data_IF_259288154225
#
_entry.id   IF_259288154225
#
_cell.length_a   1.000
_cell.length_b   1.000
_cell.length_c   1.000
_cell.angle_alpha   90.00
_cell.angle_beta   90.00
_cell.angle_gamma   90.00
#
_symmetry.space_group_name_H-M   'P 1'
#
loop_
_entity.id
_entity.type
_entity.pdbx_description
1 polymer ?
#
# COMPACT_ATOMS: atom_id res chain seq x y z
N UNK A 1 15.83 -22.23 11.64
CA UNK A 1 15.20 -21.13 12.40
C UNK A 1 13.65 -21.51 12.86
N UNK A 2 13.32 -20.22 13.44
CA UNK A 2 11.61 -20.59 14.01
C UNK A 2 11.57 -19.83 13.18
N UNK A 3 9.87 -20.06 12.46
CA UNK A 3 9.28 -19.23 11.75
C UNK A 3 7.70 -19.10 12.32
N UNK A 4 6.88 -17.76 12.34
CA UNK A 4 5.85 -18.02 13.00
C UNK A 4 5.01 -17.13 11.48
N UNK A 5 3.83 -17.89 11.54
CA UNK A 5 2.67 -16.91 10.37
C UNK A 5 2.12 -16.41 10.80
N UNK A 6 0.72 -15.24 11.01
CA UNK A 6 -0.43 -14.72 11.96
C UNK A 6 -1.02 -14.21 10.66
N UNK A 7 -2.63 -14.58 10.63
CA UNK A 7 -3.25 -13.59 9.91
C UNK A 7 -3.67 -12.90 10.99
N UNK A 8 -3.73 -11.66 10.43
CA UNK A 8 -3.62 -10.05 10.76
C UNK A 8 -4.55 -9.31 9.86
N UNK A 9 -4.73 -8.05 10.65
CA UNK A 9 -4.00 -6.29 9.92
C UNK A 9 -2.74 -6.02 10.51
N UNK A 10 -2.18 -5.71 9.20
CA UNK A 10 -1.02 -4.87 9.62
C UNK A 10 -1.00 -3.36 10.21
N UNK A 11 -2.28 -3.13 10.31
CA UNK A 11 -2.58 -1.29 10.88
C UNK A 11 -2.68 -2.15 12.00
N UNK A 12 -2.86 -2.94 12.68
CA UNK A 12 -2.83 -3.28 14.29
C UNK A 12 -1.88 -4.74 14.29
N UNK A 13 -0.88 -4.91 14.78
CA UNK A 13 0.16 -5.74 15.20
C UNK A 13 0.05 -5.94 16.76
N UNK A 14 -1.08 -6.09 17.24
CA UNK A 14 -1.15 -6.54 18.75
C UNK A 14 -0.38 -7.58 19.50
N UNK A 15 0.14 -8.78 18.29
CA UNK A 15 0.63 -9.97 19.05
C UNK A 15 1.79 -9.76 18.80
N UNK A 16 2.39 -8.28 18.41
CA UNK A 16 3.53 -7.83 18.22
C UNK A 16 4.33 -6.97 18.99
N UNK A 17 5.13 -7.49 20.37
CA UNK A 17 5.59 -6.40 21.05
C UNK A 17 6.55 -5.42 20.49
N UNK A 18 6.23 -4.39 21.53
CA UNK A 18 7.09 -2.99 21.18
C UNK A 18 8.58 -3.77 20.91
N UNK A 19 8.88 -2.59 19.71
CA UNK A 19 10.74 -2.82 20.25
C UNK A 19 11.24 -4.48 20.25
N UNK A 20 10.91 -5.03 19.49
CA UNK A 20 11.40 -6.82 19.54
C UNK A 20 11.66 -6.80 17.98
N UNK A 21 11.16 -5.91 16.95
CA UNK A 21 11.77 -6.27 15.45
C UNK A 21 12.68 -5.93 15.34
N UNK A 22 14.05 -6.17 14.47
CA UNK A 22 15.33 -5.61 13.94
C UNK A 22 14.70 -4.94 13.03
N UNK A 23 14.34 -5.76 11.76
CA UNK A 23 14.25 -5.45 10.57
C UNK A 23 12.81 -5.85 10.01
N UNK A 24 12.29 -4.64 9.10
CA UNK A 24 11.36 -5.14 8.26
C UNK A 24 11.48 -4.85 7.21
N UNK A 25 10.50 -5.98 5.97
CA UNK A 25 10.84 -5.99 4.94
C UNK A 25 9.40 -6.23 4.07
N UNK A 26 8.86 -5.23 3.74
CA UNK A 26 7.61 -4.97 2.89
C UNK A 26 7.39 -4.51 1.68
N UNK A 27 6.30 -5.45 0.71
CA UNK A 27 5.78 -4.43 -0.39
C UNK A 27 4.39 -4.60 -0.12
N UNK A 28 3.91 -2.93 0.45
CA UNK A 28 2.65 -2.71 0.96
C UNK A 28 1.52 -2.42 -0.28
N UNK A 29 0.08 -3.22 0.19
CA UNK A 29 -0.63 -2.96 -1.34
C UNK A 29 -0.55 -1.58 -1.62
N UNK A 30 -0.76 -1.58 -3.03
CA UNK A 30 -0.36 -0.27 -3.70
C UNK A 30 -1.66 0.26 -4.35
N UNK A 31 -2.32 1.39 -4.63
CA UNK A 31 -3.45 1.61 -5.00
C UNK A 31 -3.66 1.48 -6.28
N UNK A 32 -5.05 0.96 -6.80
CA UNK A 32 -5.43 0.80 -7.96
C UNK A 32 -4.48 -1.15 -8.08
N UNK A 33 -3.34 -1.67 -7.42
CA UNK A 33 -2.95 -2.93 -7.38
C UNK A 33 -3.90 -3.60 -7.34
N UNK A 34 -4.15 -4.85 -8.42
CA UNK A 34 -5.26 -6.27 -8.24
C UNK A 34 -6.10 -5.99 -7.03
N UNK A 35 -7.39 -5.86 -7.45
CA UNK A 35 -8.51 -6.52 -6.38
C UNK A 35 -7.86 -7.93 -6.14
N UNK A 36 -7.21 -8.00 -5.56
CA UNK A 36 -6.94 -9.64 -4.98
C UNK A 36 -8.19 -10.38 -4.33
N UNK A 37 -8.82 -9.86 -3.82
CA UNK A 37 -9.97 -10.15 -3.05
C UNK A 37 -11.40 -10.83 -4.39
N UNK A 38 -11.35 -9.50 -5.22
CA UNK A 38 -11.87 -9.95 -6.15
C UNK A 38 -11.77 -11.19 -7.50
N UNK A 39 -10.55 -10.99 -7.54
CA UNK A 39 -9.08 -11.90 -8.45
C UNK A 39 -9.50 -13.64 -7.71
N UNK A 40 -9.43 -13.51 -6.56
CA UNK A 40 -9.43 -14.60 -5.93
C UNK A 40 -10.82 -15.04 -5.09
N UNK A 41 -11.74 -14.57 -5.40
CA UNK A 41 -12.99 -14.68 -4.68
C UNK A 41 -13.81 -15.91 -4.73
N UNK A 42 -13.50 -16.30 -6.32
CA UNK A 42 -14.10 -18.18 -6.46
C UNK A 42 -13.53 -19.08 -5.67
N UNK A 43 -12.25 -19.32 -5.97
CA UNK A 43 -11.19 -19.91 -5.51
C UNK A 43 -11.17 -19.65 -3.80
N UNK A 44 -11.58 -18.54 -2.72
CA UNK A 44 -11.85 -18.76 -1.92
C UNK A 44 -13.10 -19.07 -1.10
N UNK A 45 -14.13 -18.89 -2.37
CA UNK A 45 -15.36 -20.04 -1.91
C UNK A 45 -15.76 -21.08 -2.11
N UNK A 46 -14.62 -21.95 -2.66
CA UNK A 46 -14.15 -23.51 -3.41
C UNK A 46 -13.72 -23.76 -1.87
N UNK A 47 -12.87 -22.87 -1.62
CA UNK A 47 -12.21 -23.36 -0.33
C UNK A 47 -13.19 -23.76 1.14
N UNK A 48 -14.31 -23.17 0.75
CA UNK A 48 -15.28 -22.94 1.96
C UNK A 48 -15.45 -21.49 2.59
N UNK A 49 -14.92 -20.48 2.21
CA UNK A 49 -15.06 -19.37 2.90
C UNK A 49 -16.49 -18.30 2.42
N UNK A 50 -17.01 -17.75 3.42
CA UNK A 50 -18.48 -17.12 3.00
C UNK A 50 -18.24 -16.19 2.02
N UNK A 51 -19.33 -16.03 0.90
CA UNK A 51 -19.74 -14.48 0.31
C UNK A 51 -19.04 -13.00 1.24
N UNK A 52 -19.70 -12.89 2.60
CA UNK A 52 -20.34 -12.26 3.53
C UNK A 52 -18.92 -12.27 3.89
N UNK A 53 -18.31 -12.77 4.56
CA UNK A 53 -17.17 -13.04 4.80
C UNK A 53 -15.89 -12.03 3.85
N UNK A 54 -15.87 -12.46 3.07
CA UNK A 54 -14.88 -12.10 1.94
C UNK A 54 -15.28 -10.59 1.57
N UNK A 55 -16.31 -10.47 1.23
CA UNK A 55 -17.42 -8.74 0.97
C UNK A 55 -16.51 -7.58 2.25
N UNK A 56 -16.63 -8.44 3.71
CA UNK A 56 -16.27 -7.42 4.85
C UNK A 56 -14.62 -7.38 4.88
N UNK A 57 -13.71 -8.72 4.32
CA UNK A 57 -12.45 -8.38 4.15
C UNK A 57 -12.07 -7.49 3.44
N UNK A 58 -12.76 -7.49 2.15
CA UNK A 58 -12.01 -7.02 0.85
C UNK A 58 -12.76 -5.05 1.67
N UNK A 59 -14.09 -4.86 2.35
CA UNK A 59 -14.78 -3.70 2.32
C UNK A 59 -13.14 -2.93 3.71
N UNK A 60 -12.68 -3.58 4.12
CA UNK A 60 -12.12 -3.25 4.96
C UNK A 60 -9.85 -3.21 4.92
N UNK A 61 -9.76 -3.94 3.45
CA UNK A 61 -8.56 -3.92 3.11
C UNK A 61 -8.07 -2.67 2.33
N UNK A 62 -6.66 -2.97 2.50
CA UNK A 62 -6.28 -0.95 2.49
C UNK A 62 -5.81 -1.18 1.02
N UNK A 63 -6.25 0.31 0.09
CA UNK A 63 -6.32 0.40 -1.22
C UNK A 63 -7.85 -0.09 -1.93
N UNK A 64 -8.57 -0.28 -1.07
CA UNK A 64 -10.26 -0.54 -1.83
C UNK A 64 -10.82 0.79 -1.77
N UNK A 65 -11.40 0.77 -3.15
CA UNK A 65 -12.36 1.90 -3.53
C UNK A 65 -13.18 1.92 -2.93
N UNK A 66 -12.85 2.93 -1.89
CA UNK A 66 -13.76 3.25 -0.50
C UNK A 66 -13.24 4.58 -0.32
N UNK A 67 -14.09 5.66 0.34
CA UNK A 67 -13.41 7.31 0.92
C UNK A 67 -13.12 6.80 2.22
N UNK A 68 -12.71 7.71 3.14
CA UNK A 68 -12.31 7.85 4.64
C UNK A 68 -13.97 7.81 5.32
N UNK A 69 -13.57 6.87 6.48
CA UNK A 69 -15.00 7.61 7.28
C UNK A 69 -15.14 8.74 7.39
N UNK A 70 -16.34 9.30 8.01
CA UNK A 70 -16.67 10.77 8.00
C UNK A 70 -15.80 11.32 9.30
N UNK A 71 -15.13 9.92 10.24
CA UNK A 71 -14.91 10.79 11.50
C UNK A 71 -13.34 11.08 11.28
N UNK A 72 -12.62 10.52 9.62
CA UNK A 72 -11.23 10.79 9.59
C UNK A 72 -10.38 12.53 9.98
N UNK A 73 -9.22 12.35 10.25
CA UNK A 73 -8.49 13.61 10.35
C UNK A 73 -8.40 14.12 9.06
N UNK A 74 -8.69 15.27 8.61
CA UNK A 74 -8.60 15.77 7.39
C UNK A 74 -6.95 16.81 7.53
N UNK A 75 -6.80 16.74 8.75
CA UNK A 75 -5.43 17.36 8.81
C UNK A 75 -4.15 16.65 8.60
N UNK A 76 -4.20 15.21 9.59
CA UNK A 76 -3.50 14.32 8.90
C UNK A 76 -3.27 14.30 7.10
N UNK A 77 -4.49 13.75 6.89
CA UNK A 77 -4.69 13.20 5.85
C UNK A 77 -3.92 15.04 4.97
N UNK A 78 -3.76 15.61 5.09
CA UNK A 78 -3.47 16.64 4.29
C UNK A 78 -2.00 16.91 4.50
N UNK A 79 -1.39 16.57 5.60
CA UNK A 79 -0.23 16.53 5.67
C UNK A 79 0.54 15.27 4.54
N UNK A 80 -0.25 14.15 4.57
CA UNK A 80 0.44 12.48 4.10
C UNK A 80 0.16 12.68 2.97
N UNK A 81 -0.50 13.74 2.28
CA UNK A 81 -0.75 13.43 0.93
C UNK A 81 -0.19 14.76 -0.24
N UNK A 82 0.39 15.57 0.96
CA UNK A 82 1.68 16.78 0.82
C UNK A 82 2.61 16.40 -0.30
N UNK A 83 2.37 17.23 -1.53
CA UNK A 83 3.14 17.22 -2.17
C UNK A 83 2.83 16.25 -3.33
N UNK A 84 1.79 15.38 -3.58
CA UNK A 84 0.79 15.12 -4.64
C UNK A 84 0.31 15.96 -5.65
N UNK A 85 0.59 15.59 -6.28
CA UNK A 85 0.40 16.48 -7.72
C UNK A 85 -1.37 16.00 -8.61
N UNK A 86 -1.95 17.42 -9.05
CA UNK A 86 -2.72 16.47 -10.01
C UNK A 86 -4.08 15.52 -9.25
N UNK A 87 -4.31 15.81 -8.02
CA UNK A 87 -4.90 15.05 -7.38
C UNK A 87 -6.61 15.75 -7.50
N UNK A 88 -6.51 17.25 -7.64
CA UNK A 88 -7.82 17.59 -8.10
C UNK A 88 -8.53 17.61 -8.98
N UNK A 89 -7.51 17.07 -10.04
CA UNK A 89 -8.50 16.49 -11.85
C UNK A 89 -9.24 15.19 -11.71
N UNK A 90 -8.83 14.29 -10.55
CA UNK A 90 -9.48 13.15 -10.18
C UNK A 90 -10.79 13.53 -9.61
N UNK A 91 -11.79 12.48 -9.89
CA UNK A 91 -13.41 12.22 -9.74
C UNK A 91 -13.22 12.30 -7.81
N UNK A 92 -14.16 13.60 -6.87
CA UNK A 92 -14.28 13.21 -5.50
C UNK A 92 -13.76 12.11 -4.70
N UNK A 93 -14.65 10.90 -5.25
CA UNK A 93 -14.45 9.61 -4.80
C UNK A 93 -13.09 9.07 -4.97
N UNK A 94 -12.40 9.32 -5.94
CA UNK A 94 -10.93 8.45 -6.39
C UNK A 94 -10.00 9.89 -5.27
N UNK A 95 -10.55 11.09 -5.19
CA UNK A 95 -9.85 11.64 -4.82
C UNK A 95 -9.32 11.22 -2.99
N UNK A 96 -10.96 10.57 -2.56
CA UNK A 96 -11.29 10.45 -0.94
C UNK A 96 -10.55 9.00 -1.09
N UNK A 97 -10.88 7.95 -2.18
CA UNK A 97 -9.87 6.76 -2.02
C UNK A 97 -8.71 6.51 -1.83
N UNK A 98 -8.06 7.88 -2.32
CA UNK A 98 -6.22 7.90 -2.30
C UNK A 98 -6.02 8.79 -0.59
N UNK A 99 -7.37 9.38 -0.42
CA UNK A 99 -6.98 9.89 1.32
C UNK A 99 -6.76 9.14 1.96
N UNK A 100 -7.95 8.19 2.34
CA UNK A 100 -8.22 7.19 3.00
C UNK A 100 -6.88 5.96 2.97
N UNK A 101 -6.35 5.64 1.70
CA UNK A 101 -5.05 4.96 1.38
C UNK A 101 -4.21 5.67 2.51
N UNK A 102 -3.69 7.26 2.36
CA UNK A 102 -2.86 7.23 2.92
C UNK A 102 -3.01 7.41 4.39
N UNK A 103 -4.17 7.45 5.35
CA UNK A 103 -4.21 6.99 6.65
C UNK A 103 -4.32 5.79 6.58
N UNK A 104 -4.76 4.65 6.25
CA UNK A 104 -4.22 2.91 5.63
C UNK A 104 -3.04 2.99 6.01
N UNK A 105 -1.94 3.44 5.40
CA UNK A 105 -0.93 3.44 5.25
C UNK A 105 0.38 4.03 6.18
N UNK A 106 -0.59 5.08 6.98
CA UNK A 106 0.14 5.94 8.26
C UNK A 106 -0.24 4.47 9.46
N UNK A 107 -1.11 4.49 9.26
CA UNK A 107 -1.53 3.27 10.39
C UNK A 107 -0.19 2.15 10.33
N UNK A 108 -0.59 1.71 9.24
CA UNK A 108 0.63 0.63 8.53
C UNK A 108 1.99 0.55 9.48
N UNK A 109 2.14 2.05 8.99
CA UNK A 109 3.63 2.45 9.09
C UNK A 109 3.73 3.04 10.72
N UNK A 110 3.12 3.58 11.36
CA UNK A 110 2.53 3.55 12.97
C UNK A 110 2.93 2.41 13.52
N UNK A 111 2.85 1.20 13.22
CA UNK A 111 2.73 -0.02 14.05
C UNK A 111 4.26 -0.61 13.63
N UNK A 112 4.40 0.04 12.47
CA UNK A 112 5.83 -0.67 12.04
C UNK A 112 7.19 -0.07 13.14
N UNK A 113 6.96 1.44 13.08
CA UNK A 113 7.70 2.07 14.25
C UNK A 113 7.33 1.63 15.55
N UNK A 114 6.49 1.47 16.07
CA UNK A 114 6.52 0.43 17.21
C UNK A 114 7.17 -0.12 17.70
N UNK A 115 6.93 -1.47 16.35
CA UNK A 115 7.45 -2.97 16.71
C UNK A 115 8.88 -2.86 16.50
N UNK A 116 9.72 -1.91 15.61
CA UNK A 116 10.94 -1.88 15.63
C UNK A 116 11.53 -1.17 16.37
N UNK A 117 12.41 -1.56 17.06
CA UNK A 117 13.53 -1.75 18.07
C UNK A 117 14.04 -0.17 17.57
N UNK A 118 15.37 -0.02 18.50
CA UNK A 118 16.20 1.48 18.24
C UNK A 118 17.15 0.90 17.10
N UNK A 119 16.91 1.77 16.01
CA UNK A 119 17.99 1.32 14.89
C UNK A 119 17.98 0.81 14.44
N UNK A 120 16.63 -0.09 14.28
CA UNK A 120 15.91 -0.82 13.44
C UNK A 120 15.49 -0.86 12.38
N UNK A 121 15.89 -1.00 11.22
CA UNK A 121 15.20 -0.78 9.91
C UNK A 121 14.22 -1.37 9.22
N UNK A 122 13.55 -0.32 8.28
CA UNK A 122 12.47 -0.44 7.49
C UNK A 122 12.82 -0.43 5.91
N UNK A 123 12.45 -1.92 5.48
CA UNK A 123 12.11 -1.33 4.03
C UNK A 123 11.03 -1.15 3.09
N UNK A 124 10.43 -0.42 2.46
CA UNK A 124 9.47 -0.30 1.90
C UNK A 124 9.72 -0.40 0.01
N UNK A 125 9.23 -1.36 -0.40
CA UNK A 125 8.97 -1.12 -1.76
C UNK A 125 7.97 -0.92 -2.40
N UNK A 126 7.95 -0.12 -2.68
CA UNK A 126 6.93 0.48 -3.83
C UNK A 126 6.73 0.85 -5.03
N UNK A 127 5.92 0.74 -5.64
CA UNK A 127 5.58 1.34 -7.07
C UNK A 127 4.22 2.15 -6.43
N UNK A 128 4.70 3.58 -7.67
CA UNK A 128 3.81 4.51 -7.48
C UNK A 128 2.65 4.10 -8.73
N UNK A 129 1.18 4.66 -8.62
CA UNK A 129 -0.09 4.32 -9.48
C UNK A 129 -0.37 5.34 -10.43
N UNK A 130 -1.43 4.67 -11.42
CA UNK A 130 -2.00 5.55 -12.44
C UNK A 130 -3.59 5.24 -12.10
N UNK A 131 -4.42 6.43 -11.95
CA UNK A 131 -5.68 6.84 -11.53
C UNK A 131 -6.07 7.60 -12.88
N UNK A 132 -7.26 7.15 -13.70
CA UNK A 132 -7.41 8.03 -14.76
C UNK A 132 -6.32 9.08 -15.48
N UNK A 133 -4.89 8.28 -15.74
CA UNK A 133 -4.37 9.00 -16.04
C UNK A 133 -3.45 10.53 -15.83
N UNK A 134 -3.71 9.69 -14.44
CA UNK A 134 -3.11 10.90 -13.34
C UNK A 134 -2.28 9.86 -12.47
N UNK A 135 -1.27 10.29 -12.47
CA UNK A 135 0.41 9.93 -11.87
C UNK A 135 0.38 10.03 -10.25
N UNK A 136 -0.06 9.18 -9.29
CA UNK A 136 -0.46 9.12 -8.04
C UNK A 136 0.88 8.36 -7.04
N UNK A 137 1.59 9.40 -6.48
CA UNK A 137 3.32 9.02 -6.04
C UNK A 137 2.78 8.23 -4.91
N UNK A 138 2.90 6.62 -4.70
CA UNK A 138 2.90 5.99 -3.32
C UNK A 138 3.88 5.95 -2.39
N UNK A 139 4.98 6.14 -3.28
CA UNK A 139 5.55 6.61 -2.53
C UNK A 139 6.42 7.73 -1.22
N UNK A 140 5.58 8.73 -2.23
CA UNK A 140 5.68 10.16 -1.41
C UNK A 140 4.71 9.79 -0.12
N UNK A 141 3.39 9.14 -0.54
CA UNK A 141 2.76 8.80 0.26
C UNK A 141 3.34 8.09 1.79
N UNK A 142 4.45 7.13 1.40
CA UNK A 142 4.91 6.60 2.67
C UNK A 142 6.18 6.67 3.04
N UNK A 143 6.63 8.00 2.36
CA UNK A 143 7.61 8.69 3.15
C UNK A 143 7.07 9.47 3.90
N UNK A 144 6.12 10.71 3.85
CA UNK A 144 5.66 11.26 4.21
C UNK A 144 4.93 10.25 5.68
N UNK A 145 4.33 9.10 5.56
CA UNK A 145 3.75 8.44 6.43
C UNK A 145 5.31 7.91 7.89
N UNK A 146 6.43 7.45 7.33
CA UNK A 146 7.37 7.36 7.61
C UNK A 146 8.00 8.55 8.43
N UNK A 147 7.87 9.50 8.11
CA UNK A 147 8.75 10.84 8.43
C UNK A 147 7.60 11.33 10.18
N UNK A 148 6.57 11.22 9.56
CA UNK A 148 5.04 11.28 10.67
C UNK A 148 5.69 10.74 11.82
N UNK A 149 5.78 9.36 11.79
CA UNK A 149 6.01 8.25 12.72
C UNK A 149 7.70 8.20 12.84
N UNK A 150 8.35 9.07 13.06
CA UNK A 150 9.41 9.16 13.77
C UNK A 150 10.53 8.81 12.87
N UNK A 151 10.56 7.64 11.57
CA UNK A 151 11.35 7.32 11.11
C UNK A 151 12.31 7.98 9.99
N UNK A 152 13.49 8.27 9.89
CA UNK A 152 14.71 8.73 9.52
C UNK A 152 14.58 7.79 7.79
N UNK A 153 14.55 8.58 7.11
CA UNK A 153 14.96 8.27 5.05
C UNK A 153 16.71 7.91 5.31
N UNK A 154 16.85 6.54 4.95
CA UNK A 154 18.62 6.09 4.89
C UNK A 154 18.71 6.46 3.54
N UNK A 155 18.40 5.57 2.92
CA UNK A 155 18.42 5.41 1.43
C UNK A 155 17.09 5.44 0.52
N UNK A 156 16.93 5.79 -0.29
CA UNK A 156 16.09 5.05 -1.77
C UNK A 156 16.53 5.05 -3.51
N UNK A 157 16.37 4.11 -3.87
CA UNK A 157 16.34 3.84 -5.04
C UNK A 157 15.74 3.33 -6.03
N UNK A 158 15.05 3.41 -7.06
CA UNK A 158 14.42 3.21 -8.17
C UNK A 158 14.78 1.70 -8.97
N UNK A 159 14.13 0.80 -9.15
CA UNK A 159 14.64 -0.48 -10.27
C UNK A 159 13.33 -0.76 -10.88
N UNK A 160 13.60 -1.03 -11.81
CA UNK A 160 12.46 -1.83 -13.04
C UNK A 160 11.87 -2.82 -12.72
N UNK A 161 11.03 -2.92 -12.79
CA UNK A 161 9.98 -4.30 -13.06
C UNK A 161 10.05 -5.05 -14.30
N UNK A 162 11.09 -6.47 -13.94
CA UNK A 162 11.37 -6.79 -15.59
C UNK A 162 9.70 -7.65 -16.06
N UNK A 163 9.70 -7.14 -17.42
CA UNK A 163 8.24 -7.54 -18.18
C UNK A 163 7.94 -9.16 -18.12
N UNK A 164 9.26 -9.59 -18.02
CA UNK A 164 9.02 -11.02 -18.03
C UNK A 164 8.77 -11.90 -17.05
N UNK A 165 9.07 -11.07 -15.49
CA UNK A 165 8.48 -11.75 -14.17
C UNK A 165 6.90 -11.62 -14.13
N UNK A 166 6.20 -11.23 -14.54
CA UNK A 166 4.73 -10.89 -14.04
C UNK A 166 3.86 -12.46 -14.32
N UNK A 167 3.01 -12.50 -13.40
CA UNK A 167 2.31 -13.54 -13.14
C UNK A 167 0.76 -13.57 -14.40
N UNK A 168 0.86 -12.33 -15.11
CA UNK A 168 0.04 -12.86 -16.37
C UNK A 168 0.42 -12.43 -17.18
N UNK A 169 0.80 -12.77 -18.34
CA UNK A 169 1.40 -12.66 -20.03
C UNK A 169 0.77 -11.57 -20.39
N UNK A 170 1.71 -10.64 -21.08
CA UNK A 170 1.19 -9.47 -22.21
C UNK A 170 0.21 -10.23 -22.97
N UNK A 171 -0.88 -9.54 -22.71
CA UNK A 171 -1.76 -10.02 -24.14
C UNK A 171 -1.30 -9.48 -25.00
N UNK A 172 -1.74 -9.86 -25.98
CA UNK A 172 -0.96 -9.60 -27.50
C UNK A 172 -1.32 -8.14 -28.30
N UNK A 173 -0.57 -7.57 -29.43
CA UNK A 173 0.22 -6.49 -29.25
C UNK A 173 -1.32 -5.29 -30.09
N UNK A 174 -2.46 -5.86 -30.24
CA UNK A 174 -3.46 -5.61 -30.59
C UNK A 174 -4.41 -4.43 -30.15
N UNK A 175 -3.98 -4.20 -28.80
CA UNK A 175 -4.74 -3.23 -27.78
C UNK A 175 -4.13 -1.99 -26.93
N UNK A 176 -3.03 -1.31 -27.84
CA UNK A 176 -2.25 -0.37 -27.37
C UNK A 176 -2.84 1.35 -26.26
N UNK A 177 -3.75 1.23 -26.03
CA UNK A 177 -4.72 2.38 -25.43
C UNK A 177 -4.62 2.30 -24.20
N UNK A 178 -4.39 0.79 -23.94
CA UNK A 178 -4.86 0.29 -22.18
C UNK A 178 -3.72 0.23 -21.46
N UNK A 179 -2.58 0.24 -22.05
CA UNK A 179 -1.48 -0.72 -21.51
C UNK A 179 -0.19 0.62 -21.16
N UNK A 180 -0.52 1.62 -21.86
CA UNK A 180 0.59 2.50 -22.18
C UNK A 180 0.63 3.18 -20.03
N UNK A 181 -0.01 2.79 -19.42
CA UNK A 181 -0.17 3.57 -18.05
C UNK A 181 0.46 2.64 -17.21
N UNK A 182 0.90 1.30 -17.66
CA UNK A 182 1.36 0.53 -16.89
C UNK A 182 2.81 0.86 -16.11
N UNK A 183 2.99 0.80 -14.32
CA UNK A 183 4.14 1.15 -13.37
C UNK A 183 5.25 0.39 -13.95
N UNK A 184 7.18 1.01 -14.43
CA UNK A 184 8.00 0.52 -14.75
C UNK A 184 8.60 0.01 -14.14
N UNK A 185 8.63 0.69 -12.87
CA UNK A 185 9.46 1.28 -11.70
C UNK A 185 8.51 1.35 -10.89
N UNK A 186 9.87 0.93 -9.31
CA UNK A 186 9.17 0.59 -7.86
C UNK A 186 10.83 1.57 -7.10
N UNK A 187 10.35 1.96 -6.21
CA UNK A 187 11.10 2.18 -5.39
C UNK A 187 11.42 1.91 -4.26
N UNK A 188 12.59 1.22 -4.20
CA UNK A 188 12.98 0.77 -3.05
C UNK A 188 13.31 1.46 -1.68
N UNK A 189 12.71 1.75 -0.52
CA UNK A 189 12.89 3.18 0.66
C UNK A 189 13.78 2.19 1.76
N UNK A 190 14.79 2.37 2.15
CA UNK A 190 15.25 2.27 3.59
C UNK A 190 15.13 2.99 4.22
N UNK A 191 14.19 3.03 5.95
CA UNK A 191 14.03 3.84 6.96
C UNK A 191 14.91 3.21 7.84
N UNK A 192 15.57 4.66 9.27
CA UNK A 192 16.35 3.85 10.40
C UNK A 192 14.89 4.57 11.36
N UNK A 193 14.43 3.76 12.49
CA UNK A 193 14.19 4.27 13.92
C UNK A 193 15.32 4.70 14.58
#
# INVERSE_FOLDING_TARGET
>A
GKVKVQLGDARNLKDVSDKSISAIITSPPYLNALDYMRGHKLSLVWLGHKISELGNIRSNSVGVEKGPDSTADLHLTTELTKGLNHLEKLPRRKQNMIRRYALDMYEVVEESARVLEKKGQATFVVGNSCIDEIFVENALIIRNSCKMAGLRLVSQKEREIPQNKRYLPPPSYDNVSTFKSRMKTESVMRFSK
#
